data_IF_703135468209
#
_entry.id   IF_703135468209
#
_cell.length_a   1.000
_cell.length_b   1.000
_cell.length_c   1.000
_cell.angle_alpha   90.00
_cell.angle_beta   90.00
_cell.angle_gamma   90.00
#
_symmetry.space_group_name_H-M   'P 1'
#
loop_
_entity.id
_entity.type
_entity.pdbx_description
1 polymer ?
#
# COMPACT_ATOMS: atom_id res chain seq x y z
N UNK A 1 -11.87 -1.09 13.35
CA UNK A 1 -10.73 -0.37 13.13
C UNK A 1 -9.56 -0.40 14.36
N UNK A 2 -9.85 -0.19 15.27
CA UNK A 2 -9.15 -0.21 16.60
C UNK A 2 -8.28 -1.54 16.53
N UNK A 3 -8.75 -2.57 16.47
CA UNK A 3 -8.16 -3.73 16.59
C UNK A 3 -6.82 -4.54 15.97
N UNK A 4 -7.46 -3.43 14.54
CA UNK A 4 -6.96 -3.52 13.22
C UNK A 4 -5.30 -2.69 13.15
N UNK A 5 -5.31 -1.86 13.73
CA UNK A 5 -4.32 -1.03 14.05
C UNK A 5 -3.46 -1.48 15.21
N UNK A 6 -3.98 -1.69 16.26
CA UNK A 6 -3.07 -2.30 17.38
C UNK A 6 -2.35 -3.41 16.44
N UNK A 7 -2.82 -4.56 16.07
CA UNK A 7 -2.38 -5.51 15.28
C UNK A 7 -1.12 -4.87 14.26
N UNK A 8 -1.27 -3.87 13.38
CA UNK A 8 -0.38 -3.39 12.33
C UNK A 8 0.62 -2.99 13.23
N UNK A 9 0.17 -2.59 14.38
CA UNK A 9 1.46 -1.47 15.32
C UNK A 9 2.21 -2.62 15.96
N UNK A 10 1.31 -4.20 16.82
CA UNK A 10 2.25 -4.82 17.44
C UNK A 10 3.47 -5.58 16.16
N UNK A 11 2.75 -6.12 15.69
CA UNK A 11 3.42 -6.32 13.97
C UNK A 11 5.01 -5.67 13.49
N UNK A 12 4.96 -4.46 13.57
CA UNK A 12 5.82 -3.69 13.63
C UNK A 12 6.64 -3.63 14.56
N UNK A 13 6.51 -3.41 15.92
CA UNK A 13 7.06 -3.63 16.91
C UNK A 13 8.14 -4.83 17.04
N UNK A 14 7.34 -5.89 16.52
CA UNK A 14 8.13 -7.23 17.11
C UNK A 14 9.10 -7.25 15.66
N UNK A 15 9.01 -6.30 15.23
CA UNK A 15 10.09 -6.55 14.19
C UNK A 15 11.33 -5.45 14.69
N UNK A 16 10.82 -4.91 15.70
CA UNK A 16 12.32 -4.28 16.05
C UNK A 16 12.64 -4.91 17.58
N UNK A 17 12.18 -5.82 18.15
CA UNK A 17 12.35 -6.36 19.32
C UNK A 17 13.48 -6.77 19.73
N UNK A 18 14.28 -7.35 18.70
CA UNK A 18 15.87 -7.73 18.90
C UNK A 18 16.80 -6.56 18.65
N UNK A 19 16.43 -5.33 18.60
CA UNK A 19 17.25 -3.89 18.16
C UNK A 19 17.63 -3.31 19.57
N UNK A 20 19.05 -3.26 19.75
CA UNK A 20 19.04 -2.26 21.16
C UNK A 20 18.89 -0.76 20.57
N UNK A 21 19.28 -0.07 19.71
CA UNK A 21 18.55 0.92 19.20
C UNK A 21 18.19 1.47 17.83
N UNK A 22 17.07 1.74 17.72
CA UNK A 22 16.76 1.98 16.05
C UNK A 22 15.88 3.44 15.80
N UNK A 23 16.02 3.75 14.65
CA UNK A 23 15.29 4.69 14.05
C UNK A 23 14.10 4.87 14.32
N UNK A 24 13.23 5.75 15.16
CA UNK A 24 11.64 5.37 15.07
C UNK A 24 11.04 5.81 14.08
N UNK A 25 11.42 7.13 13.04
CA UNK A 25 10.70 7.73 12.18
C UNK A 25 11.30 6.51 10.53
N UNK A 26 12.24 6.16 10.34
CA UNK A 26 12.41 5.52 9.30
C UNK A 26 12.12 4.25 9.46
N UNK A 27 12.70 3.35 10.61
CA UNK A 27 12.67 2.29 10.79
C UNK A 27 10.94 1.33 11.54
N UNK A 28 9.66 2.93 12.11
CA UNK A 28 8.39 2.48 12.68
C UNK A 28 7.27 3.53 12.16
N UNK A 29 7.38 4.55 11.84
CA UNK A 29 6.82 5.42 11.85
C UNK A 29 6.59 5.70 9.97
N UNK A 30 7.28 5.30 9.39
CA UNK A 30 7.08 5.70 8.04
C UNK A 30 6.33 4.46 7.53
N UNK A 31 6.52 3.11 8.17
CA UNK A 31 6.14 1.99 7.79
C UNK A 31 4.25 1.98 7.99
N UNK A 32 4.28 2.73 9.53
CA UNK A 32 2.44 2.21 9.73
C UNK A 32 1.80 2.78 9.16
N UNK A 33 1.63 4.31 8.19
CA UNK A 33 0.39 4.51 7.09
C UNK A 33 0.63 3.70 6.14
N UNK A 34 1.54 2.93 5.51
CA UNK A 34 1.55 2.12 4.57
C UNK A 34 0.82 0.72 4.50
N UNK A 35 0.97 0.60 5.68
CA UNK A 35 0.64 -0.48 6.46
C UNK A 35 -0.90 -0.26 6.36
N UNK A 36 -1.20 0.51 6.67
CA UNK A 36 -2.64 0.44 7.07
C UNK A 36 -3.64 1.18 6.00
N UNK A 37 -3.13 1.73 4.84
CA UNK A 37 -4.24 1.92 3.71
C UNK A 37 -3.88 0.20 2.76
N UNK A 38 -2.50 0.06 2.88
CA UNK A 38 -2.66 -1.35 2.35
C UNK A 38 -3.49 -2.36 2.86
N UNK A 39 -3.66 -2.22 3.81
CA UNK A 39 -4.75 -3.08 4.77
C UNK A 39 -6.51 -2.59 4.00
N UNK A 40 -6.45 -2.00 3.95
CA UNK A 40 -7.67 -0.73 4.26
C UNK A 40 -7.93 -1.05 2.31
N UNK A 41 -7.36 -1.14 0.92
CA UNK A 41 -7.23 -1.18 0.45
C UNK A 41 -7.12 -3.05 -0.43
N UNK A 42 -6.69 -3.51 0.84
CA UNK A 42 -7.13 -5.04 0.51
C UNK A 42 -5.59 -5.69 -0.68
N UNK A 43 -4.34 -4.54 -0.47
CA UNK A 43 -3.15 -4.72 -0.97
C UNK A 43 -2.13 -6.28 -0.57
N UNK A 44 -1.68 -6.83 -1.37
CA UNK A 44 -1.02 -8.16 -0.78
C UNK A 44 0.63 -8.20 -0.39
N UNK A 45 0.35 -8.51 0.68
CA UNK A 45 2.08 -7.61 1.16
C UNK A 45 3.19 -7.88 0.42
N UNK A 46 3.19 -8.80 -0.81
CA UNK A 46 4.52 -8.80 -2.01
C UNK A 46 4.28 -7.29 -2.67
N UNK A 47 3.05 -6.44 -2.93
CA UNK A 47 2.75 -5.10 -3.39
C UNK A 47 3.14 -4.04 -2.77
N UNK A 48 2.72 -4.05 -1.14
CA UNK A 48 3.11 -2.89 -0.12
C UNK A 48 4.38 -2.27 -0.76
N UNK A 49 5.44 -2.55 -0.92
CA UNK A 49 6.60 -1.95 -1.17
C UNK A 49 6.71 -0.69 -2.21
N UNK A 50 5.75 -1.06 -3.48
CA UNK A 50 5.43 -0.27 -4.25
C UNK A 50 4.42 1.13 -4.18
N UNK A 51 3.63 0.82 -2.98
CA UNK A 51 3.03 2.19 -2.95
C UNK A 51 3.49 3.62 -2.57
N UNK A 52 5.06 3.19 -1.88
CA UNK A 52 5.76 4.63 -1.56
C UNK A 52 5.91 4.90 -2.90
N UNK A 53 6.86 4.00 -3.62
CA UNK A 53 7.55 4.38 -4.94
C UNK A 53 5.93 4.97 -6.02
N UNK A 54 4.36 4.35 -6.01
CA UNK A 54 3.72 5.13 -7.05
C UNK A 54 3.49 6.59 -5.85
N UNK A 55 3.51 6.46 -4.96
CA UNK A 55 3.09 7.62 -4.41
C UNK A 55 4.21 8.96 -5.01
N UNK A 56 5.33 8.93 -4.74
CA UNK A 56 6.59 9.62 -4.91
C UNK A 56 6.56 9.68 -6.22
N UNK A 57 6.17 8.97 -7.46
CA UNK A 57 6.48 9.05 -8.89
C UNK A 57 4.77 10.11 -9.16
N UNK A 58 4.06 9.59 -8.49
CA UNK A 58 2.53 10.48 -9.00
C UNK A 58 2.63 11.50 -8.59
N UNK A 59 3.18 12.28 -7.21
CA UNK A 59 2.88 13.20 -6.87
C UNK A 59 3.75 14.36 -6.82
N UNK A 60 5.50 13.76 -7.43
CA UNK A 60 6.42 14.53 -7.67
C UNK A 60 6.17 15.06 -9.64
N UNK A 61 5.31 14.29 -10.03
CA UNK A 61 5.15 14.59 -11.24
C UNK A 61 4.29 15.65 -11.31
N UNK A 62 3.22 16.13 -10.29
CA UNK A 62 2.62 17.45 -10.11
C UNK A 62 3.28 18.67 -9.90
N UNK A 63 4.75 18.41 -9.56
CA UNK A 63 5.28 19.65 -9.42
C UNK A 63 5.49 20.90 -10.37
N UNK A 64 5.36 22.15 -10.31
CA UNK A 64 5.21 22.83 -11.09
C UNK A 64 6.51 23.29 -12.13
N UNK A 65 7.74 22.55 -12.01
CA UNK A 65 8.38 22.22 -12.75
C UNK A 65 9.22 20.69 -12.53
N UNK A 66 8.77 20.24 -13.24
CA UNK A 66 9.27 18.26 -13.80
C UNK A 66 10.31 18.37 -14.80
N UNK A 67 10.75 17.70 -14.70
CA UNK A 67 11.78 17.02 -16.00
C UNK A 67 10.39 16.04 -16.76
N UNK A 68 10.83 15.91 -18.17
CA UNK A 68 9.66 15.00 -19.06
C UNK A 68 10.20 13.47 -18.73
N UNK A 69 11.33 12.66 -18.12
CA UNK A 69 11.23 11.72 -17.20
C UNK A 69 10.58 11.67 -15.89
N UNK A 70 10.51 12.78 -15.27
CA UNK A 70 9.74 12.32 -14.19
C UNK A 70 8.08 12.33 -14.34
N UNK A 71 8.02 12.88 -15.50
CA UNK A 71 6.23 13.05 -15.62
C UNK A 71 5.90 11.65 -16.13
N UNK A 72 7.13 11.34 -17.35
CA UNK A 72 6.75 9.78 -17.66
C UNK A 72 6.40 8.66 -16.83
N UNK A 73 7.97 8.82 -15.80
CA UNK A 73 7.81 7.92 -14.69
C UNK A 73 6.41 8.13 -13.77
N UNK A 74 6.11 9.34 -13.37
CA UNK A 74 4.45 9.33 -12.53
C UNK A 74 3.21 8.82 -13.78
N UNK A 75 3.35 8.98 -15.19
CA UNK A 75 1.94 8.83 -15.79
C UNK A 75 2.19 6.73 -15.69
N UNK A 76 3.30 6.57 -15.96
CA UNK A 76 4.10 4.81 -15.96
C UNK A 76 3.12 4.47 -14.33
N UNK A 77 3.54 4.97 -13.53
CA UNK A 77 3.19 4.58 -12.05
C UNK A 77 1.64 4.97 -11.96
N UNK A 78 1.00 5.90 -12.57
CA UNK A 78 -0.52 6.14 -12.50
C UNK A 78 -1.28 4.69 -12.92
N UNK A 79 -0.52 4.21 -14.22
CA UNK A 79 -0.98 3.10 -14.66
C UNK A 79 -0.79 2.08 -14.13
N UNK A 80 0.45 1.34 -13.79
CA UNK A 80 0.25 0.34 -12.90
C UNK A 80 -0.12 0.64 -11.75
N UNK A 81 -0.28 1.30 -10.96
CA UNK A 81 -1.24 1.53 -9.90
C UNK A 81 -2.72 0.98 -10.24
N UNK A 82 -3.40 1.59 -11.43
CA UNK A 82 -4.52 1.75 -11.43
C UNK A 82 -5.02 0.06 -12.19
N UNK A 83 -4.11 -0.41 -12.46
CA UNK A 83 -4.00 -1.98 -13.03
C UNK A 83 -3.99 -2.56 -11.47
N UNK A 84 -3.18 -2.83 -10.32
CA UNK A 84 -3.52 -3.04 -9.11
C UNK A 84 -4.26 -2.86 -8.52
N UNK A 85 -4.53 -1.76 -8.69
CA UNK A 85 -5.98 -1.76 -8.29
C UNK A 85 -7.40 -2.36 -8.75
N UNK A 86 -7.33 -2.18 -9.51
CA UNK A 86 -8.43 -2.79 -11.08
C UNK A 86 -8.08 -4.69 -10.33
N UNK A 87 -6.77 -5.30 -10.43
CA UNK A 87 -7.05 -6.90 -9.96
C UNK A 87 -7.71 -7.29 -8.87
N UNK A 88 -7.53 -5.80 -7.42
CA UNK A 88 -8.17 -5.81 -6.83
C UNK A 88 -9.71 -6.22 -6.59
N UNK A 89 -10.46 -5.06 -7.18
CA UNK A 89 -11.51 -4.86 -7.64
C UNK A 89 -12.19 -6.19 -8.05
N UNK A 90 -11.45 -6.71 -9.17
CA UNK A 90 -12.15 -7.71 -9.70
C UNK A 90 -12.03 -8.97 -8.43
N UNK A 91 -10.86 -9.15 -7.89
CA UNK A 91 -10.97 -10.22 -7.28
C UNK A 91 -12.10 -10.35 -5.76
N UNK A 92 -12.31 -9.45 -5.70
CA UNK A 92 -13.11 -9.13 -4.53
C UNK A 92 -14.66 -9.56 -5.66
N UNK A 93 -15.12 -8.63 -6.07
CA UNK A 93 -16.49 -8.82 -7.03
C UNK A 93 -16.32 -10.38 -7.36
N UNK A 94 -15.37 -11.40 -7.69
CA UNK A 94 -15.26 -12.69 -7.94
C UNK A 94 -15.26 -13.52 -6.89
N UNK A 95 -15.02 -13.34 -5.90
CA UNK A 95 -15.34 -13.87 -4.04
C UNK A 95 -16.41 -13.82 -3.92
N UNK A 96 -17.22 -12.20 -4.06
CA UNK A 96 -18.27 -11.63 -3.70
C UNK A 96 -19.66 -13.28 -4.64
N UNK A 97 -19.10 -13.13 -6.11
CA UNK A 97 -20.01 -13.82 -6.38
C UNK A 97 -19.89 -15.63 -5.66
N UNK A 98 -18.91 -15.98 -5.08
CA UNK A 98 -19.25 -17.52 -4.66
C UNK A 98 -19.87 -17.72 -3.71
N UNK A 99 -19.81 -16.32 -2.80
CA UNK A 99 -20.93 -16.44 -1.38
C UNK A 99 -22.24 -16.17 -1.52
N UNK A 100 -22.49 -15.64 -2.64
CA UNK A 100 -23.90 -15.84 -2.98
C UNK A 100 -24.74 -16.97 -4.13
N UNK A 101 -23.75 -17.89 -4.99
CA UNK A 101 -24.64 -19.10 -5.05
C UNK A 101 -24.42 -20.27 -4.18
N UNK A 102 -23.96 -19.90 -2.52
CA UNK A 102 -23.91 -21.22 -2.08
C UNK A 102 -25.37 -21.31 -1.00
N UNK A 103 -26.42 -20.20 -1.78
CA UNK A 103 -27.43 -19.94 -0.68
C UNK A 103 -29.07 -20.51 -1.00
N UNK A 104 -28.80 -21.46 -2.41
CA UNK A 104 -29.63 -21.56 -3.16
C UNK A 104 -29.81 -22.70 -3.56
#
# INVERSE_FOLDING_TARGET
MEPLIEKIVDGLLDRLSDLRTFDLVSEYAMALPTEIISFMLGIPEEHRHLLRQYSLNILGALDPVVSQKALDAGNTSVSDFGEMLKDIVDHRRKKQWHLVTEKY
#
